data_IF_641103510448
#
_entry.id   IF_641103510448
#
_cell.length_a   1.000
_cell.length_b   1.000
_cell.length_c   1.000
_cell.angle_alpha   90.00
_cell.angle_beta   90.00
_cell.angle_gamma   90.00
#
_symmetry.space_group_name_H-M   'P 1'
#
loop_
_entity.id
_entity.type
_entity.pdbx_description
1 polymer ?
#
# COMPACT_ATOMS: atom_id res chain seq x y z
N UNK A 1 -2.83 61.18 23.08
CA UNK A 1 -3.24 61.86 21.88
C UNK A 1 -4.28 60.42 21.31
N UNK A 2 -5.54 59.70 22.15
CA UNK A 2 -6.71 60.02 21.46
C UNK A 2 -6.79 59.65 20.16
N UNK A 3 -8.15 58.78 19.81
CA UNK A 3 -9.59 58.47 20.72
C UNK A 3 -10.29 57.22 19.78
N UNK A 4 -10.51 56.33 20.26
CA UNK A 4 -12.32 55.39 19.38
C UNK A 4 -13.50 56.52 19.49
N UNK A 5 -14.37 56.09 18.99
CA UNK A 5 -14.82 55.27 17.66
C UNK A 5 -16.27 56.05 16.92
N UNK A 6 -16.84 54.45 16.33
CA UNK A 6 -18.46 55.08 16.53
C UNK A 6 -18.63 54.40 14.71
N UNK A 7 -20.42 53.77 14.57
CA UNK A 7 -21.40 53.13 15.29
C UNK A 7 -22.62 53.12 14.43
N UNK A 8 -22.94 52.33 13.88
CA UNK A 8 -24.62 52.07 13.24
C UNK A 8 -24.90 53.49 13.24
N UNK A 9 -26.16 53.68 12.44
CA UNK A 9 -27.54 53.01 12.18
C UNK A 9 -28.17 52.83 10.88
N UNK A 10 -29.14 51.82 10.19
CA UNK A 10 -30.06 51.27 10.62
C UNK A 10 -31.26 52.78 9.82
N UNK A 11 -31.87 51.95 8.33
CA UNK A 11 -33.85 51.97 8.68
C UNK A 11 -33.91 52.03 7.00
N UNK A 12 -34.85 50.59 7.12
CA UNK A 12 -36.57 50.75 6.69
C UNK A 12 -36.81 51.90 5.69
N UNK A 13 -37.67 51.20 4.58
CA UNK A 13 -39.20 50.90 4.61
C UNK A 13 -40.02 50.56 3.34
N UNK A 14 -40.87 49.63 3.33
CA UNK A 14 -42.35 49.72 2.54
C UNK A 14 -42.24 49.53 1.20
N UNK A 15 -43.42 49.35 0.23
CA UNK A 15 -44.46 48.31 0.90
C UNK A 15 -45.48 48.16 -0.56
N UNK A 16 -46.21 46.99 -0.94
CA UNK A 16 -47.48 47.29 -1.74
C UNK A 16 -47.22 45.95 -2.59
N UNK A 17 -48.56 45.31 -2.68
CA UNK A 17 -49.83 45.24 -3.33
C UNK A 17 -50.20 45.47 -5.03
N UNK A 18 -50.93 44.68 -5.64
CA UNK A 18 -52.15 43.65 -5.10
C UNK A 18 -52.20 42.52 -6.16
N UNK A 19 -52.97 41.83 -6.06
CA UNK A 19 -53.75 40.46 -6.75
C UNK A 19 -54.45 40.86 -8.21
N UNK A 20 -55.51 39.57 -8.51
CA UNK A 20 -55.39 38.23 -8.97
C UNK A 20 -55.48 37.86 -10.66
N UNK A 21 -55.41 36.89 -10.86
CA UNK A 21 -56.67 36.13 -11.63
C UNK A 21 -56.75 34.87 -11.43
N UNK A 22 -57.96 34.14 -11.37
CA UNK A 22 -57.94 32.55 -11.56
C UNK A 22 -59.21 31.90 -12.35
N UNK A 23 -59.23 30.87 -12.85
CA UNK A 23 -59.72 30.18 -13.46
C UNK A 23 -59.98 28.93 -13.40
N UNK A 24 -60.94 28.06 -13.01
CA UNK A 24 -61.84 26.71 -13.04
C UNK A 24 -61.54 26.22 -14.26
N UNK A 25 -61.24 24.71 -14.29
CA UNK A 25 -62.05 23.68 -14.97
C UNK A 25 -62.05 22.65 -14.24
N UNK A 26 -63.39 21.80 -14.00
CA UNK A 26 -63.87 20.64 -12.88
C UNK A 26 -62.82 19.07 -13.95
N UNK A 27 -63.02 17.81 -12.78
CA UNK A 27 -62.12 16.56 -12.87
C UNK A 27 -63.24 15.76 -13.54
N UNK A 28 -62.19 15.11 -14.18
CA UNK A 28 -63.02 13.81 -14.96
C UNK A 28 -62.55 12.33 -14.33
N UNK A 29 -63.76 12.14 -13.82
CA UNK A 29 -63.32 10.50 -13.32
C UNK A 29 -63.39 9.54 -14.09
N UNK A 30 -62.46 8.83 -14.43
CA UNK A 30 -62.89 7.17 -15.03
C UNK A 30 -62.23 5.96 -14.01
N UNK A 31 -63.38 4.75 -13.96
CA UNK A 31 -62.81 4.04 -12.90
C UNK A 31 -61.85 2.69 -14.26
N UNK A 32 -61.42 2.06 -13.07
CA UNK A 32 -60.43 1.08 -13.65
C UNK A 32 -60.74 -0.20 -14.36
N UNK A 33 -60.49 -0.68 -15.44
CA UNK A 33 -60.62 -1.91 -16.13
C UNK A 33 -59.30 -2.66 -15.80
N UNK A 34 -59.90 -3.63 -14.93
CA UNK A 34 -59.53 -5.04 -14.81
C UNK A 34 -58.85 -5.84 -16.08
N UNK A 35 -58.19 -5.81 -16.45
CA UNK A 35 -57.11 -6.82 -17.47
C UNK A 35 -57.37 -8.14 -16.74
N UNK A 36 -57.13 -9.42 -17.25
CA UNK A 36 -56.84 -10.63 -17.04
C UNK A 36 -55.58 -11.30 -16.55
N UNK A 37 -55.13 -12.11 -16.08
CA UNK A 37 -53.75 -12.37 -15.96
C UNK A 37 -53.46 -13.13 -17.43
N UNK A 38 -52.42 -12.98 -17.93
CA UNK A 38 -51.32 -13.57 -18.89
C UNK A 38 -50.52 -14.78 -18.77
N UNK A 39 -49.87 -16.25 -18.98
CA UNK A 39 -49.44 -16.90 -18.54
C UNK A 39 -47.95 -17.09 -18.20
N UNK A 40 -47.55 -18.16 -17.26
CA UNK A 40 -46.02 -18.37 -17.00
C UNK A 40 -45.82 -18.61 -18.43
N UNK A 41 -44.55 -17.86 -18.40
CA UNK A 41 -42.77 -18.26 -19.66
C UNK A 41 -42.10 -18.88 -18.42
N UNK A 42 -41.72 -19.94 -19.13
CA UNK A 42 -40.02 -20.71 -18.72
C UNK A 42 -38.99 -20.36 -17.87
N UNK A 43 -39.10 -20.80 -16.66
CA UNK A 43 -37.87 -19.61 -15.81
C UNK A 43 -36.43 -19.79 -16.33
N UNK A 44 -35.74 -19.04 -16.26
CA UNK A 44 -34.66 -18.90 -16.41
C UNK A 44 -33.32 -19.64 -15.21
N UNK A 45 -32.76 -20.18 -15.64
CA UNK A 45 -31.94 -20.86 -14.42
C UNK A 45 -30.60 -20.13 -14.12
N UNK A 46 -30.81 -20.06 -12.86
CA UNK A 46 -29.97 -19.08 -12.21
C UNK A 46 -28.06 -19.67 -12.20
N UNK A 47 -27.88 -18.39 -12.90
CA UNK A 47 -26.04 -18.39 -13.22
C UNK A 47 -25.71 -18.21 -11.82
N UNK A 48 -24.92 -19.03 -11.49
CA UNK A 48 -23.94 -18.88 -10.28
C UNK A 48 -23.60 -17.46 -10.07
N UNK A 49 -23.57 -17.05 -8.56
CA UNK A 49 -23.07 -15.33 -8.11
C UNK A 49 -22.17 -16.02 -8.10
N UNK A 50 -20.85 -14.95 -9.16
CA UNK A 50 -19.63 -14.45 -8.92
C UNK A 50 -19.20 -14.53 -7.37
N UNK A 51 -18.09 -15.21 -6.92
CA UNK A 51 -18.05 -14.22 -5.16
C UNK A 51 -17.63 -12.55 -5.49
N UNK A 52 -18.80 -11.72 -4.78
CA UNK A 52 -18.25 -10.47 -5.19
C UNK A 52 -17.48 -9.84 -4.73
N UNK A 53 -16.59 -8.97 -5.77
CA UNK A 53 -15.48 -8.07 -6.08
C UNK A 53 -15.46 -7.66 -4.42
N UNK A 54 -14.17 -7.06 -4.30
CA UNK A 54 -13.62 -7.04 -2.64
C UNK A 54 -14.42 -5.25 -3.23
N UNK A 55 -15.01 -4.52 -1.97
CA UNK A 55 -15.26 -3.01 -2.71
C UNK A 55 -14.08 -2.27 -2.83
N UNK A 56 -14.24 -1.15 -3.77
CA UNK A 56 -12.86 -0.64 -4.00
C UNK A 56 -12.91 0.18 -2.97
N UNK A 57 -11.37 0.21 -2.70
CA UNK A 57 -11.02 1.52 -1.51
C UNK A 57 -11.36 2.76 -1.59
N UNK A 58 -12.22 3.09 -0.37
CA UNK A 58 -13.45 4.48 -0.45
C UNK A 58 -11.82 6.00 -0.62
N UNK A 59 -11.41 6.40 -1.53
CA UNK A 59 -10.97 7.10 -1.85
C UNK A 59 -11.50 9.06 -1.61
N UNK A 60 -11.16 9.09 -0.03
CA UNK A 60 -11.72 10.69 0.45
C UNK A 60 -11.58 11.66 -1.01
N UNK A 61 -12.70 12.94 -0.99
CA UNK A 61 -11.84 13.58 -2.54
C UNK A 61 -12.44 13.57 -3.78
N UNK A 62 -12.81 12.47 -3.92
CA UNK A 62 -13.86 12.13 -5.11
C UNK A 62 -15.08 12.76 -5.27
N UNK A 63 -15.03 13.73 -6.42
CA UNK A 63 -16.03 14.17 -6.61
C UNK A 63 -17.38 13.35 -6.86
N UNK A 64 -18.78 13.37 -6.13
CA UNK A 64 -19.54 12.46 -6.33
C UNK A 64 -20.08 12.43 -7.52
N UNK A 65 -19.69 11.01 -7.70
CA UNK A 65 -20.39 10.13 -8.77
C UNK A 65 -21.58 10.19 -9.64
N UNK A 66 -21.81 11.36 -10.74
CA UNK A 66 -22.66 11.59 -11.21
C UNK A 66 -23.25 10.36 -11.97
N UNK A 67 -25.22 10.48 -11.65
CA UNK A 67 -25.40 8.75 -12.86
C UNK A 67 -25.03 9.30 -14.23
N UNK A 68 -24.48 8.36 -14.74
CA UNK A 68 -24.31 7.79 -16.36
C UNK A 68 -24.74 9.02 -17.22
N UNK A 69 -26.11 9.47 -17.10
CA UNK A 69 -26.63 9.72 -18.22
C UNK A 69 -26.47 11.66 -18.01
N UNK A 70 -25.39 11.71 -16.71
CA UNK A 70 -24.37 13.45 -16.62
C UNK A 70 -23.45 13.60 -16.78
N UNK A 71 -22.77 12.63 -17.72
CA UNK A 71 -21.57 12.99 -18.65
C UNK A 71 -21.59 14.27 -19.53
N UNK A 72 -21.08 15.25 -18.61
CA UNK A 72 -21.34 16.86 -19.53
C UNK A 72 -20.31 17.24 -20.11
N UNK A 73 -19.99 17.50 -21.62
CA UNK A 73 -19.50 17.52 -22.38
C UNK A 73 -18.01 18.71 -21.45
N UNK A 74 -16.89 17.66 -21.75
CA UNK A 74 -15.86 18.19 -20.70
C UNK A 74 -15.09 19.29 -21.66
N UNK A 75 -15.30 20.09 -21.37
CA UNK A 75 -14.60 21.46 -21.90
C UNK A 75 -12.95 20.95 -22.56
N UNK A 76 -12.73 20.82 -23.80
CA UNK A 76 -11.58 20.44 -24.49
C UNK A 76 -10.91 21.33 -25.50
N UNK A 77 -9.55 22.13 -25.39
CA UNK A 77 -9.24 22.94 -26.46
C UNK A 77 -8.70 22.12 -27.45
N UNK A 78 -8.78 23.07 -28.83
CA UNK A 78 -7.73 22.55 -29.98
C UNK A 78 -6.13 22.64 -29.78
N UNK A 79 -5.45 21.65 -30.43
CA UNK A 79 -4.24 21.79 -30.50
C UNK A 79 -3.69 23.33 -30.66
N UNK A 80 -2.33 23.51 -29.96
CA UNK A 80 -1.23 22.56 -29.52
C UNK A 80 -1.60 22.57 -28.23
N UNK A 81 -1.59 21.73 -27.27
CA UNK A 81 -1.63 21.51 -25.87
C UNK A 81 -0.67 22.57 -25.35
N UNK A 82 -0.67 23.16 -23.94
CA UNK A 82 0.02 23.93 -23.13
C UNK A 82 1.21 23.14 -22.93
N UNK A 83 2.30 24.09 -22.55
CA UNK A 83 3.60 23.08 -21.79
C UNK A 83 3.30 22.56 -20.01
N UNK A 84 3.58 21.30 -20.10
CA UNK A 84 3.45 20.81 -18.70
C UNK A 84 4.56 20.90 -17.99
N UNK A 85 5.58 21.65 -18.28
CA UNK A 85 7.02 21.71 -17.46
C UNK A 85 8.26 20.86 -17.29
N UNK A 86 8.52 20.25 -17.05
CA UNK A 86 9.40 19.21 -16.11
C UNK A 86 8.98 17.92 -16.44
N UNK A 87 9.22 17.03 -16.70
CA UNK A 87 8.89 15.43 -16.00
C UNK A 87 8.87 15.52 -14.47
N UNK A 88 8.12 14.38 -14.42
CA UNK A 88 7.76 14.24 -12.81
C UNK A 88 8.42 12.85 -12.61
N UNK A 89 8.90 13.16 -11.27
CA UNK A 89 9.29 11.47 -10.77
C UNK A 89 8.03 11.09 -10.12
N UNK A 90 7.71 9.89 -10.38
CA UNK A 90 5.70 9.55 -9.90
C UNK A 90 5.64 8.43 -9.42
N UNK A 91 5.23 8.33 -8.48
CA UNK A 91 4.75 7.32 -7.67
C UNK A 91 3.60 6.56 -8.35
N UNK A 92 3.46 5.01 -8.29
CA UNK A 92 2.69 4.13 -8.76
C UNK A 92 1.50 4.52 -8.72
N UNK A 93 1.52 4.84 -7.26
CA UNK A 93 -0.39 5.50 -6.95
C UNK A 93 -0.85 6.82 -7.52
N UNK A 94 0.61 7.81 -7.79
CA UNK A 94 0.48 8.91 -8.22
C UNK A 94 -0.11 8.64 -9.41
N UNK A 95 0.42 7.92 -10.90
CA UNK A 95 0.57 7.75 -11.76
C UNK A 95 -1.54 6.98 -11.67
N UNK A 96 -1.92 5.98 -11.06
CA UNK A 96 -3.33 5.59 -11.15
C UNK A 96 -3.77 6.74 -10.34
N UNK A 97 -3.74 7.43 -9.37
CA UNK A 97 -4.56 8.54 -9.50
C UNK A 97 -4.67 9.50 -10.84
N UNK A 98 -3.61 10.00 -11.39
CA UNK A 98 -3.80 10.80 -12.82
C UNK A 98 -4.74 10.01 -13.78
N UNK A 99 -4.37 9.00 -13.97
CA UNK A 99 -5.22 7.97 -14.85
C UNK A 99 -6.76 8.19 -14.58
N UNK A 100 -6.71 7.72 -13.41
CA UNK A 100 -8.31 7.73 -12.81
C UNK A 100 -8.91 9.09 -12.64
N UNK A 101 -8.44 10.15 -12.54
CA UNK A 101 -8.94 11.49 -13.18
C UNK A 101 -9.66 12.15 -14.02
N UNK A 102 -9.19 11.05 -15.36
CA UNK A 102 -9.68 11.12 -16.74
C UNK A 102 -11.20 9.91 -16.28
N UNK A 103 -11.22 8.85 -15.93
CA UNK A 103 -12.16 7.81 -15.83
C UNK A 103 -13.56 8.32 -15.39
N UNK A 104 -12.87 9.35 -14.32
CA UNK A 104 -14.42 9.94 -13.88
C UNK A 104 -15.01 10.93 -14.29
N UNK A 105 -14.55 11.38 -15.65
CA UNK A 105 -15.17 12.78 -15.89
C UNK A 105 -15.90 12.23 -17.54
N UNK A 106 -15.42 11.19 -18.04
CA UNK A 106 -15.58 10.92 -19.16
C UNK A 106 -14.82 11.54 -20.72
N UNK A 107 -14.04 11.56 -20.89
CA UNK A 107 -13.02 12.76 -21.97
C UNK A 107 -13.39 11.86 -23.18
N UNK A 108 -13.70 12.66 -24.03
CA UNK A 108 -13.85 12.57 -25.61
C UNK A 108 -12.27 11.97 -25.83
N UNK A 109 -12.52 10.54 -26.91
CA UNK A 109 -11.54 10.76 -27.91
C UNK A 109 -10.90 11.82 -28.79
N UNK A 110 -9.82 12.41 -29.12
CA UNK A 110 -9.75 12.95 -30.07
C UNK A 110 -7.80 13.41 -29.83
N UNK A 111 -7.86 13.02 -31.58
CA UNK A 111 -6.27 13.31 -31.71
C UNK A 111 -5.82 14.83 -31.99
N UNK A 112 -7.02 15.41 -31.77
CA UNK A 112 -6.67 17.42 -32.42
C UNK A 112 -7.31 18.29 -30.95
N UNK A 113 -7.02 17.56 -29.92
CA UNK A 113 -7.70 17.79 -28.88
C UNK A 113 -7.26 17.76 -27.44
N UNK A 114 -7.19 19.02 -26.75
CA UNK A 114 -6.50 18.85 -25.14
C UNK A 114 -7.00 19.03 -24.18
N UNK A 115 -7.27 18.17 -23.28
CA UNK A 115 -8.11 18.59 -21.89
C UNK A 115 -7.32 18.81 -21.05
N UNK A 116 -7.64 20.27 -20.21
CA UNK A 116 -6.80 20.47 -19.04
C UNK A 116 -7.56 20.61 -17.57
N UNK A 117 -6.92 19.68 -16.77
CA UNK A 117 -7.33 19.62 -15.47
C UNK A 117 -6.04 20.16 -14.39
N UNK A 118 -6.04 19.49 -13.12
CA UNK A 118 -5.01 19.74 -11.86
C UNK A 118 -3.55 19.19 -12.30
N UNK A 119 -3.81 18.45 -13.58
CA UNK A 119 -2.43 17.87 -13.39
C UNK A 119 -1.97 18.22 -14.87
N UNK A 120 -2.08 18.84 -15.32
CA UNK A 120 -1.52 19.68 -16.78
C UNK A 120 -2.90 19.63 -17.71
N UNK A 121 -2.74 19.92 -19.18
CA UNK A 121 -2.98 20.12 -20.06
C UNK A 121 -2.43 18.91 -21.11
N UNK A 122 -3.08 18.23 -21.23
CA UNK A 122 -2.48 16.91 -22.64
C UNK A 122 -3.59 16.20 -23.33
N UNK A 123 -2.92 15.72 -24.40
CA UNK A 123 -4.01 15.86 -25.37
C UNK A 123 -4.45 14.92 -25.20
N UNK A 124 -5.94 14.68 -25.98
CA UNK A 124 -7.09 13.08 -25.29
C UNK A 124 -7.33 12.56 -26.02
N UNK A 125 -6.25 11.28 -25.85
CA UNK A 125 -5.59 10.22 -27.12
C UNK A 125 -5.36 9.21 -26.18
N UNK A 126 -4.97 8.32 -26.60
CA UNK A 126 -4.14 6.80 -25.87
C UNK A 126 -3.34 7.23 -25.47
N UNK A 127 -2.10 7.99 -26.28
CA UNK A 127 -1.03 8.42 -25.86
C UNK A 127 -0.49 9.53 -25.15
N UNK A 128 -1.96 10.81 -25.02
CA UNK A 128 -1.49 11.64 -24.20
C UNK A 128 -1.92 11.27 -22.99
N UNK A 129 -3.45 10.37 -23.02
CA UNK A 129 -3.96 9.83 -21.44
C UNK A 129 -2.43 9.21 -20.34
N UNK A 130 -1.96 8.08 -21.41
CA UNK A 130 -0.54 8.00 -20.87
C UNK A 130 0.15 8.95 -20.55
N UNK A 131 0.95 9.58 -21.02
CA UNK A 131 1.36 10.60 -21.05
C UNK A 131 1.29 11.81 -19.19
N UNK A 132 -0.32 11.56 -19.55
CA UNK A 132 -0.84 12.36 -18.78
C UNK A 132 -0.57 11.53 -17.33
N UNK A 133 -1.02 10.63 -16.84
CA UNK A 133 -0.76 9.38 -15.90
C UNK A 133 0.47 9.62 -15.61
N UNK A 134 1.45 9.51 -16.57
CA UNK A 134 3.28 9.26 -15.92
C UNK A 134 3.30 11.17 -15.70
N UNK A 135 2.84 12.04 -16.27
CA UNK A 135 3.11 13.01 -15.75
C UNK A 135 4.53 13.88 -16.53
N UNK A 136 4.45 13.42 -18.07
CA UNK A 136 5.47 14.27 -18.92
C UNK A 136 5.62 15.34 -18.99
N UNK A 137 6.69 15.93 -19.12
CA UNK A 137 6.55 17.92 -19.15
C UNK A 137 6.60 17.97 -20.75
N UNK A 138 6.45 18.97 -21.17
CA UNK A 138 6.99 19.70 -22.30
C UNK A 138 5.36 19.39 -22.63
N UNK A 139 5.10 19.98 -24.13
CA UNK A 139 3.94 20.14 -24.64
C UNK A 139 3.13 19.14 -24.55
N UNK A 140 1.69 19.10 -24.32
CA UNK A 140 0.71 18.11 -24.09
C UNK A 140 0.89 17.28 -24.87
N UNK A 141 0.82 17.81 -26.52
CA UNK A 141 1.09 16.82 -27.17
C UNK A 141 2.03 16.29 -28.07
N UNK A 142 3.50 16.42 -27.38
CA UNK A 142 4.53 15.90 -27.68
C UNK A 142 4.90 14.65 -27.91
N UNK A 143 4.39 14.13 -27.00
CA UNK A 143 4.41 12.66 -27.54
C UNK A 143 3.25 11.56 -27.82
N UNK A 144 3.97 10.57 -28.63
CA UNK A 144 2.64 9.56 -29.29
C UNK A 144 3.03 8.84 -29.32
N UNK A 145 2.80 7.27 -29.55
CA UNK A 145 2.84 6.34 -29.84
C UNK A 145 4.10 5.53 -30.16
N UNK A 146 5.09 6.09 -30.85
CA UNK A 146 5.99 5.89 -31.45
C UNK A 146 7.24 6.74 -30.88
N UNK A 147 6.97 7.76 -29.95
CA UNK A 147 8.04 8.20 -29.40
C UNK A 147 7.95 8.12 -27.85
N UNK A 148 7.00 7.61 -27.36
CA UNK A 148 7.02 7.53 -25.45
C UNK A 148 8.30 6.67 -24.91
N UNK A 149 9.02 5.84 -25.62
CA UNK A 149 10.22 5.43 -25.36
C UNK A 149 10.82 6.07 -25.43
N UNK A 150 10.88 7.82 -25.86
CA UNK A 150 11.75 8.42 -25.20
C UNK A 150 11.99 9.17 -24.03
N UNK A 151 11.22 8.15 -22.59
CA UNK A 151 11.07 8.42 -21.63
C UNK A 151 10.65 6.87 -20.55
N UNK A 152 10.82 6.09 -21.59
CA UNK A 152 10.48 4.86 -21.29
C UNK A 152 11.54 3.76 -21.74
N UNK A 153 11.41 2.38 -21.18
CA UNK A 153 12.37 1.32 -21.39
C UNK A 153 11.21 -0.01 -21.12
N UNK A 154 11.49 -0.87 -22.39
CA UNK A 154 11.00 -1.81 -22.39
C UNK A 154 11.17 -3.14 -21.37
N UNK A 155 9.99 -3.92 -20.52
CA UNK A 155 10.19 -4.72 -19.44
C UNK A 155 9.97 -5.79 -19.64
N UNK A 156 10.18 -7.20 -18.78
CA UNK A 156 9.76 -8.50 -19.12
C UNK A 156 7.95 -8.39 -18.79
N UNK A 157 7.13 -9.24 -19.34
CA UNK A 157 5.52 -9.17 -18.94
C UNK A 157 5.63 -9.47 -17.76
N UNK A 158 6.45 -10.49 -16.97
CA UNK A 158 6.32 -10.84 -15.46
C UNK A 158 6.51 -9.90 -14.23
N UNK A 159 7.16 -9.01 -15.16
CA UNK A 159 7.69 -7.48 -14.45
C UNK A 159 6.67 -6.08 -14.03
N UNK A 160 5.87 -6.31 -14.58
CA UNK A 160 4.96 -5.47 -15.00
C UNK A 160 3.60 -5.42 -13.87
N UNK A 161 3.86 -4.14 -13.28
CA UNK A 161 3.40 -3.17 -12.22
C UNK A 161 2.54 -2.40 -12.61
N UNK A 162 1.74 -1.77 -11.26
CA UNK A 162 0.67 -0.86 -11.68
C UNK A 162 1.50 0.26 -11.60
N UNK A 163 0.50 1.09 -12.44
CA UNK A 163 1.41 2.33 -13.33
C UNK A 163 2.39 2.52 -14.63
N UNK A 164 2.47 0.67 -15.15
CA UNK A 164 3.19 1.09 -16.31
C UNK A 164 2.33 0.89 -17.33
N UNK A 165 2.59 0.68 -18.43
CA UNK A 165 1.72 0.64 -19.85
C UNK A 165 2.59 -0.56 -20.84
N UNK A 166 1.14 -0.96 -21.18
CA UNK A 166 1.45 -1.82 -22.75
C UNK A 166 1.00 -1.12 -23.84
N UNK A 167 2.37 -1.06 -24.70
CA UNK A 167 2.72 -0.15 -25.92
C UNK A 167 2.67 -0.95 -26.98
N UNK A 168 1.78 -0.82 -28.40
CA UNK A 168 1.78 -1.36 -29.48
C UNK A 168 2.07 -0.04 -30.38
N UNK A 169 2.87 -0.77 -31.66
CA UNK A 169 3.45 0.39 -32.34
C UNK A 169 4.16 -0.91 -33.61
N UNK A 170 3.62 -0.56 -34.72
CA UNK A 170 3.72 -1.40 -35.49
C UNK A 170 3.90 -0.54 -36.65
N UNK A 171 3.81 1.36 -36.86
CA UNK A 171 4.03 1.85 -38.13
C UNK A 171 2.40 2.19 -38.56
N UNK A 172 1.60 1.13 -38.29
CA UNK A 172 0.35 1.34 -38.97
C UNK A 172 -0.59 2.69 -37.70
N UNK A 173 -1.14 3.75 -38.14
CA UNK A 173 -1.46 4.75 -37.35
C UNK A 173 -3.14 4.06 -36.99
N UNK A 174 -3.45 3.06 -37.22
CA UNK A 174 -5.06 2.29 -37.07
C UNK A 174 -4.59 1.13 -35.71
N UNK A 175 -3.77 0.67 -36.03
CA UNK A 175 -3.48 -0.22 -34.61
C UNK A 175 -2.26 -0.16 -33.84
N UNK A 176 -1.76 1.48 -34.21
CA UNK A 176 -1.28 1.93 -32.57
C UNK A 176 -2.06 2.43 -31.59
N UNK A 177 -1.73 1.51 -30.45
CA UNK A 177 -1.73 2.26 -29.05
C UNK A 177 -1.49 1.91 -27.65
N UNK A 178 -1.47 2.43 -26.89
CA UNK A 178 -1.45 2.39 -25.91
C UNK A 178 -2.22 2.49 -24.44
N UNK A 179 -2.21 1.47 -23.21
CA UNK A 179 -2.41 1.59 -22.21
C UNK A 179 -2.07 1.50 -20.85
N UNK A 180 -2.35 2.26 -19.71
CA UNK A 180 -1.79 1.87 -18.75
C UNK A 180 -2.21 1.01 -17.64
N UNK A 181 -1.27 -0.14 -17.36
CA UNK A 181 -1.94 -1.31 -16.54
C UNK A 181 -1.92 -0.92 -14.98
N UNK A 182 -3.13 -1.82 -14.93
CA UNK A 182 -3.79 -1.38 -13.37
C UNK A 182 -3.33 -2.44 -12.42
N UNK A 183 -3.51 -3.71 -12.90
CA UNK A 183 -3.39 -5.08 -12.03
C UNK A 183 -3.43 -6.32 -13.46
N UNK A 184 -3.44 -7.14 -12.85
CA UNK A 184 -3.74 -8.53 -13.12
C UNK A 184 -5.29 -8.91 -12.65
N UNK A 185 -6.14 -9.60 -13.25
CA UNK A 185 -7.71 -9.73 -13.13
C UNK A 185 -7.33 -11.92 -12.89
N UNK A 186 -6.21 -12.01 -12.81
CA UNK A 186 -6.14 -13.56 -12.94
C UNK A 186 -4.78 -14.09 -12.16
N UNK A 187 -4.63 -14.68 -11.65
CA UNK A 187 -3.33 -14.85 -10.74
C UNK A 187 -2.31 -15.70 -11.42
N UNK A 188 -2.87 -15.95 -12.52
CA UNK A 188 -1.68 -16.48 -13.98
C UNK A 188 -1.29 -15.27 -14.56
N UNK A 189 -1.32 -14.27 -14.17
CA UNK A 189 -0.84 -12.98 -15.05
C UNK A 189 -0.93 -12.71 -16.40
N UNK A 190 -2.33 -13.37 -16.97
CA UNK A 190 -2.58 -13.52 -18.20
C UNK A 190 -3.11 -12.34 -18.45
N UNK A 191 -4.49 -12.17 -17.93
CA UNK A 191 -5.42 -10.91 -18.42
C UNK A 191 -5.16 -9.58 -17.71
N UNK A 192 -4.79 -8.46 -18.69
CA UNK A 192 -4.30 -7.20 -17.38
C UNK A 192 -5.58 -6.73 -17.44
N UNK A 193 -5.96 -6.05 -16.55
CA UNK A 193 -6.92 -4.86 -16.14
C UNK A 193 -6.26 -3.71 -16.48
N UNK A 194 -6.60 -2.84 -17.11
CA UNK A 194 -6.16 -1.24 -17.88
C UNK A 194 -7.15 -0.48 -17.74
N UNK A 195 -6.59 0.91 -18.12
CA UNK A 195 -7.62 2.37 -17.99
C UNK A 195 -6.77 2.51 -19.61
N UNK A 196 -7.62 3.27 -20.53
CA UNK A 196 -7.63 3.24 -21.93
C UNK A 196 -8.84 4.38 -22.17
N UNK A 197 -7.58 5.32 -23.33
CA UNK A 197 -8.80 6.10 -24.47
C UNK A 197 -8.70 5.20 -25.44
N UNK A 198 -10.05 5.20 -26.01
CA UNK A 198 -9.85 4.27 -27.84
C UNK A 198 -10.42 4.88 -28.68
N UNK A 199 -10.71 4.69 -29.63
CA UNK A 199 -11.17 6.15 -30.79
C UNK A 199 -12.93 5.45 -30.65
N UNK A 200 -13.16 4.69 -29.68
CA UNK A 200 -14.77 4.84 -29.98
C UNK A 200 -15.34 4.90 -28.59
N UNK A 201 -14.32 5.47 -27.97
CA UNK A 201 -14.94 5.53 -26.56
C UNK A 201 -14.27 6.74 -25.54
N UNK A 202 -14.59 7.24 -24.52
CA UNK A 202 -13.98 8.16 -23.68
C UNK A 202 -12.75 7.07 -22.44
N UNK A 203 -12.47 7.61 -21.33
CA UNK A 203 -11.55 7.16 -21.10
C UNK A 203 -12.24 6.12 -20.21
N UNK A 204 -12.07 4.28 -20.31
CA UNK A 204 -12.36 3.43 -19.64
C UNK A 204 -11.48 2.20 -19.28
N UNK A 205 -11.90 1.62 -17.95
CA UNK A 205 -11.30 0.46 -17.85
C UNK A 205 -11.79 -0.36 -18.29
N UNK A 206 -10.93 -1.20 -18.93
CA UNK A 206 -10.89 -3.01 -19.35
C UNK A 206 -10.13 -3.96 -18.59
N UNK A 207 -10.64 -5.46 -18.92
CA UNK A 207 -10.12 -6.17 -19.01
C UNK A 207 -9.30 -6.96 -20.05
N UNK A 208 -8.26 -6.79 -20.83
CA UNK A 208 -8.09 -7.71 -22.03
C UNK A 208 -7.74 -9.12 -21.63
N UNK A 209 -8.07 -9.89 -22.85
CA UNK A 209 -7.71 -11.25 -23.16
C UNK A 209 -6.15 -11.55 -23.31
N UNK A 210 -5.79 -12.74 -22.83
CA UNK A 210 -4.81 -13.10 -22.90
C UNK A 210 -3.99 -12.81 -24.78
N UNK A 211 -4.77 -13.11 -25.52
CA UNK A 211 -4.69 -13.37 -26.72
C UNK A 211 -4.40 -11.87 -27.64
N UNK A 212 -5.30 -10.69 -26.96
CA UNK A 212 -4.91 -9.42 -26.45
C UNK A 212 -3.63 -8.92 -26.66
N UNK A 213 -3.80 -9.09 -25.28
CA UNK A 213 -2.35 -8.25 -24.71
C UNK A 213 -1.07 -8.66 -24.69
N UNK A 214 -1.39 -10.04 -25.83
CA UNK A 214 -0.30 -10.55 -26.22
C UNK A 214 0.72 -9.75 -27.17
N UNK A 215 -0.46 -8.99 -28.14
CA UNK A 215 0.02 -8.22 -28.88
C UNK A 215 0.73 -6.69 -28.88
N UNK A 216 1.03 -6.66 -27.54
CA UNK A 216 1.41 -5.18 -26.63
C UNK A 216 2.99 -5.50 -26.07
N UNK A 217 3.46 -4.55 -25.99
CA UNK A 217 4.92 -4.95 -25.66
C UNK A 217 4.79 -3.88 -23.71
N UNK A 218 5.45 -4.70 -23.35
CA UNK A 218 5.52 -3.66 -21.85
C UNK A 218 7.04 -2.65 -21.58
N UNK A 219 6.16 -1.71 -21.26
CA UNK A 219 6.82 -0.60 -21.02
C UNK A 219 6.64 -0.17 -19.19
N UNK A 220 7.90 0.71 -19.20
CA UNK A 220 8.04 1.53 -18.11
C UNK A 220 8.19 2.89 -18.23
N UNK A 221 7.54 3.99 -17.56
CA UNK A 221 8.16 5.00 -17.28
C UNK A 221 10.01 5.34 -16.73
N UNK A 222 10.72 6.17 -17.06
CA UNK A 222 11.98 6.18 -16.34
C UNK A 222 11.79 6.68 -15.12
N UNK A 223 10.97 7.62 -15.15
CA UNK A 223 10.85 8.06 -13.40
C UNK A 223 9.81 7.78 -12.72
N UNK A 224 9.29 6.29 -12.77
CA UNK A 224 8.18 5.95 -11.70
C UNK A 224 9.00 5.14 -11.19
N UNK A 225 8.85 5.68 -10.02
CA UNK A 225 9.21 4.74 -8.30
C UNK A 225 8.20 4.42 -7.99
N UNK A 226 8.35 3.11 -7.56
CA UNK A 226 7.44 2.37 -6.71
C UNK A 226 6.66 3.12 -5.69
N UNK A 227 5.43 2.75 -5.14
CA UNK A 227 5.53 3.26 -4.12
C UNK A 227 5.75 2.84 -2.77
N UNK A 228 6.23 3.49 -1.93
CA UNK A 228 6.74 3.15 -0.54
C UNK A 228 5.12 2.59 0.41
N UNK A 229 5.04 1.87 0.39
CA UNK A 229 3.50 1.65 1.29
C UNK A 229 4.05 2.16 2.75
N UNK A 230 3.38 3.22 3.34
CA UNK A 230 3.61 3.35 4.44
C UNK A 230 3.55 2.54 5.95
N UNK A 231 4.12 2.44 6.29
CA UNK A 231 3.94 1.15 7.59
C UNK A 231 2.74 1.57 8.39
N UNK A 232 2.07 0.22 8.48
CA UNK A 232 0.30 0.45 9.02
C UNK A 232 0.51 -0.88 10.19
N UNK A 233 0.04 -0.39 11.28
CA UNK A 233 -0.65 -1.24 12.40
C UNK A 233 -0.70 -3.08 12.29
N UNK A 234 -0.57 -4.05 12.52
CA UNK A 234 -1.22 -4.82 13.24
C UNK A 234 -1.09 -5.44 14.38
N UNK A 235 -2.54 -6.25 15.06
CA UNK A 235 -2.32 -6.42 16.64
C UNK A 235 -2.46 -7.66 16.08
N UNK A 236 -1.48 -8.97 16.78
CA UNK A 236 -1.95 -9.92 17.43
C UNK A 236 -2.78 -10.06 18.40
N UNK A 237 -4.24 -11.15 18.76
CA UNK A 237 -4.88 -10.63 19.87
C UNK A 237 -5.15 -12.34 20.26
N UNK A 238 -5.32 -12.80 21.44
CA UNK A 238 -5.68 -14.29 21.94
C UNK A 238 -7.41 -13.89 21.84
N UNK A 239 -7.90 -14.71 21.02
CA UNK A 239 -9.33 -14.87 21.70
C UNK A 239 -9.89 -15.81 22.75
N UNK A 240 -8.47 -15.97 23.97
CA UNK A 240 -9.16 -17.16 24.74
C UNK A 240 -9.60 -18.59 24.39
N UNK A 241 -9.93 -19.26 23.22
CA UNK A 241 -10.01 -20.39 23.17
C UNK A 241 -8.97 -21.21 22.45
N UNK A 242 -7.61 -20.35 22.29
CA UNK A 242 -6.39 -21.67 21.86
C UNK A 242 -6.44 -20.98 20.41
N UNK A 243 -7.05 -19.82 19.82
CA UNK A 243 -6.84 -18.99 18.15
C UNK A 243 -6.72 -17.62 18.54
N UNK A 244 -5.73 -17.61 17.65
CA UNK A 244 -5.25 -15.23 17.39
C UNK A 244 -6.13 -14.98 16.19
N UNK A 245 -6.34 -13.99 16.64
CA UNK A 245 -6.75 -12.71 15.30
C UNK A 245 -6.13 -12.31 15.25
N UNK A 246 -5.19 -11.82 13.83
CA UNK A 246 -4.45 -10.49 13.80
C UNK A 246 -5.66 -9.43 13.06
N UNK A 247 -5.69 -8.57 14.12
CA UNK A 247 -6.45 -7.07 13.55
C UNK A 247 -5.26 -6.28 12.65
N UNK A 248 -5.82 -5.64 11.37
CA UNK A 248 -5.06 -4.87 10.97
C UNK A 248 -5.35 -3.87 10.34
N UNK A 249 -4.79 -2.93 9.78
CA UNK A 249 -5.04 -1.71 9.46
C UNK A 249 -4.04 -1.21 8.10
N UNK A 250 -4.50 -0.25 6.66
CA UNK A 250 -4.28 0.18 5.96
C UNK A 250 -3.75 1.72 5.83
N UNK A 251 -2.17 2.10 5.94
CA UNK A 251 -2.05 3.65 6.11
C UNK A 251 -2.46 3.99 4.87
N UNK A 252 -2.58 5.66 4.55
CA UNK A 252 -3.24 6.14 3.45
C UNK A 252 -1.49 7.19 3.97
N UNK A 253 -1.11 7.45 3.96
CA UNK A 253 0.14 8.07 5.14
C UNK A 253 -0.28 9.27 5.96
N UNK A 254 -1.69 9.46 6.13
CA UNK A 254 -2.06 10.96 6.79
C UNK A 254 -3.39 10.22 8.15
N UNK A 255 -3.76 8.28 7.55
CA UNK A 255 -4.78 7.69 8.87
C UNK A 255 -4.81 6.54 8.51
N UNK A 256 -5.25 5.72 9.67
CA UNK A 256 -5.12 4.12 9.17
C UNK A 256 -6.78 3.97 9.07
N UNK A 257 -6.86 3.14 7.38
CA UNK A 257 -7.95 2.79 7.26
C UNK A 257 -7.93 1.11 8.46
N UNK A 258 -9.28 0.72 8.30
CA UNK A 258 -9.09 -0.88 9.09
C UNK A 258 -9.27 -1.65 7.46
N UNK A 259 -8.24 -2.37 7.70
CA UNK A 259 -8.10 -3.51 6.62
C UNK A 259 -8.93 -4.71 7.09
N UNK A 260 -8.51 -5.77 6.26
CA UNK A 260 -9.50 -7.45 6.52
C UNK A 260 -8.60 -7.87 7.47
N UNK A 261 -8.82 -8.51 8.96
CA UNK A 261 -8.33 -9.37 9.52
C UNK A 261 -7.97 -10.74 9.05
N UNK A 262 -6.97 -11.26 10.03
CA UNK A 262 -7.15 -12.31 9.77
C UNK A 262 -7.28 -13.55 10.68
N UNK A 263 -7.67 -14.80 10.31
CA UNK A 263 -8.16 -15.64 11.80
C UNK A 263 -7.05 -16.94 11.32
N UNK A 264 -5.85 -17.07 12.19
CA UNK A 264 -5.30 -18.59 12.04
C UNK A 264 -5.77 -19.46 12.43
N UNK A 265 -6.98 -19.66 12.93
CA UNK A 265 -7.37 -20.93 13.17
C UNK A 265 -6.74 -21.20 14.63
N UNK A 266 -6.82 -22.41 14.70
CA UNK A 266 -5.08 -22.93 16.44
C UNK A 266 -3.81 -22.31 16.33
N UNK A 267 -3.52 -21.42 17.05
CA UNK A 267 -2.46 -20.80 17.40
C UNK A 267 -2.19 -20.03 18.65
N UNK A 268 -1.81 -20.79 19.71
CA UNK A 268 -1.62 -20.40 21.45
C UNK A 268 -1.11 -19.28 21.33
N UNK A 269 -1.17 -18.17 21.34
CA UNK A 269 -0.08 -16.87 21.55
C UNK A 269 0.09 -16.96 22.86
N UNK A 270 -0.38 -17.47 24.33
CA UNK A 270 0.83 -17.49 25.23
C UNK A 270 1.96 -18.39 24.82
N UNK A 271 1.96 -19.30 24.09
CA UNK A 271 3.50 -19.93 23.42
C UNK A 271 4.97 -18.92 22.57
N UNK A 272 3.88 -17.41 21.96
CA UNK A 272 4.69 -16.60 21.57
C UNK A 272 5.10 -15.82 22.96
N UNK A 273 4.36 -15.19 23.41
CA UNK A 273 4.47 -14.68 24.47
C UNK A 273 4.82 -13.42 23.75
N UNK A 274 5.56 -12.12 24.03
CA UNK A 274 6.29 -10.91 23.78
C UNK A 274 7.27 -11.24 22.32
N UNK A 275 7.34 -12.70 21.60
CA UNK A 275 8.27 -12.71 20.66
C UNK A 275 7.38 -12.26 19.83
N UNK A 276 7.19 -11.91 19.17
CA UNK A 276 6.57 -11.21 17.93
C UNK A 276 7.06 -9.51 17.74
N UNK A 277 7.82 -10.30 16.02
CA UNK A 277 8.11 -8.40 15.59
C UNK A 277 7.37 -8.85 13.95
N UNK A 278 8.14 -7.64 12.90
CA UNK A 278 7.89 -7.36 11.78
C UNK A 278 8.74 -6.96 10.94
N UNK A 279 9.00 -7.39 9.45
CA UNK A 279 9.42 -6.61 8.45
C UNK A 279 9.89 -7.77 7.28
N UNK A 280 9.95 -7.21 6.14
CA UNK A 280 9.48 -8.42 5.07
C UNK A 280 10.21 -9.24 4.77
N UNK A 281 9.87 -10.64 5.49
CA UNK A 281 10.92 -11.82 5.15
C UNK A 281 10.64 -12.22 3.98
N UNK A 282 10.27 -11.85 2.63
CA UNK A 282 10.20 -12.68 1.38
C UNK A 282 10.38 -11.83 0.47
N UNK A 283 10.63 -10.51 0.65
CA UNK A 283 11.19 -9.36 -0.66
C UNK A 283 9.77 -9.21 -1.80
N UNK A 284 8.81 -9.19 -1.39
CA UNK A 284 7.68 -8.21 -2.29
C UNK A 284 7.71 -6.76 -1.48
N UNK A 285 8.30 -6.46 -0.74
CA UNK A 285 7.91 -5.06 0.16
C UNK A 285 7.05 -4.12 1.09
N UNK A 286 6.02 -5.68 0.89
CA UNK A 286 5.08 -5.71 2.66
C UNK A 286 6.28 -6.13 3.34
N UNK A 287 5.88 -5.84 4.79
CA UNK A 287 5.86 -6.18 6.18
C UNK A 287 5.39 -7.61 6.45
N UNK A 288 5.91 -8.71 6.23
CA UNK A 288 4.90 -9.90 7.42
C UNK A 288 5.07 -9.35 8.71
N UNK A 289 4.22 -10.62 9.62
CA UNK A 289 4.63 -10.84 11.10
C UNK A 289 5.52 -11.98 11.06
N UNK A 290 6.98 -12.54 12.08
CA UNK A 290 7.03 -13.10 12.89
C UNK A 290 7.22 -13.74 14.01
N UNK A 291 6.71 -14.85 14.40
CA UNK A 291 6.24 -15.21 15.27
C UNK A 291 7.67 -16.62 16.11
N UNK A 292 7.90 -16.31 17.47
CA UNK A 292 8.53 -17.15 17.76
C UNK A 292 7.90 -18.32 18.86
N UNK A 293 7.63 -19.36 18.43
CA UNK A 293 6.52 -20.33 19.45
C UNK A 293 7.44 -21.46 19.92
N UNK A 294 7.08 -21.35 21.41
CA UNK A 294 7.36 -22.34 21.92
C UNK A 294 6.36 -23.77 21.78
N UNK A 295 6.93 -24.86 21.31
CA UNK A 295 6.18 -25.92 21.88
C UNK A 295 6.45 -26.70 23.17
N UNK A 296 5.02 -27.69 23.37
CA UNK A 296 5.17 -28.45 24.67
C UNK A 296 5.99 -29.72 24.85
N UNK A 297 6.95 -30.27 23.82
CA UNK A 297 7.94 -30.93 23.88
C UNK A 297 9.08 -30.15 24.54
N UNK A 298 9.08 -28.88 24.05
CA UNK A 298 10.23 -27.99 24.52
C UNK A 298 11.21 -27.48 23.45
N UNK A 299 10.89 -28.22 21.84
CA UNK A 299 11.47 -27.73 20.85
C UNK A 299 10.54 -26.64 20.97
N UNK A 300 10.40 -25.63 19.11
CA UNK A 300 10.22 -24.60 19.06
C UNK A 300 10.42 -24.34 17.66
N UNK A 301 9.69 -22.98 17.27
CA UNK A 301 9.26 -22.70 15.67
C UNK A 301 9.27 -21.48 15.28
N UNK A 302 9.29 -20.99 14.21
CA UNK A 302 9.68 -19.56 13.69
C UNK A 302 8.23 -19.75 12.97
N UNK A 303 7.10 -18.94 12.88
CA UNK A 303 6.04 -19.01 12.12
C UNK A 303 6.00 -17.69 11.55
N UNK A 304 5.51 -17.59 10.11
CA UNK A 304 5.02 -16.41 9.54
C UNK A 304 3.97 -16.02 8.70
N UNK A 305 3.46 -15.02 9.22
CA UNK A 305 2.17 -14.52 8.66
C UNK A 305 2.29 -13.47 7.46
N UNK A 306 2.28 -13.75 6.44
CA UNK A 306 2.17 -13.09 5.19
C UNK A 306 1.18 -11.35 5.27
N UNK A 307 1.96 -10.63 5.26
CA UNK A 307 1.62 -9.19 5.28
C UNK A 307 0.09 -9.40 6.60
N UNK A 308 0.79 -10.02 7.67
CA UNK A 308 -0.40 -10.13 8.94
C UNK A 308 -2.14 -10.97 8.28
N UNK A 309 -2.35 -11.27 6.66
CA UNK A 309 -3.46 -11.24 6.21
C UNK A 309 -3.49 -12.75 6.19
N UNK A 310 -2.67 -13.60 5.78
CA UNK A 310 -2.25 -15.34 5.77
C UNK A 310 -1.14 -15.96 6.32
N UNK A 311 -1.29 -16.83 6.86
CA UNK A 311 -0.28 -18.15 7.14
C UNK A 311 0.52 -18.41 5.95
N UNK A 312 1.67 -18.23 6.41
CA UNK A 312 3.11 -18.71 5.40
C UNK A 312 3.22 -19.68 5.90
N UNK A 313 3.37 -20.21 6.87
CA UNK A 313 4.16 -21.70 7.01
C UNK A 313 5.18 -21.47 8.75
N UNK A 314 5.30 -22.56 9.08
CA UNK A 314 6.34 -22.61 10.11
C UNK A 314 7.94 -22.82 8.48
N UNK A 315 8.67 -21.82 9.05
CA UNK A 315 9.51 -21.10 8.22
C UNK A 315 11.17 -22.14 9.23
N UNK A 316 11.21 -22.41 10.20
CA UNK A 316 12.34 -22.73 10.86
C UNK A 316 11.72 -23.88 12.06
N UNK A 317 12.43 -25.09 12.51
CA UNK A 317 11.78 -25.68 13.88
C UNK A 317 13.18 -25.58 14.27
N UNK A 318 13.27 -25.62 15.76
CA UNK A 318 14.36 -25.37 16.23
C UNK A 318 14.41 -26.56 17.36
N UNK A 319 15.25 -27.14 17.69
CA UNK A 319 15.33 -28.52 18.73
C UNK A 319 15.27 -28.01 20.47
N UNK A 320 15.60 -28.75 21.47
CA UNK A 320 15.03 -28.19 22.26
C UNK A 320 15.37 -27.08 23.20
N UNK A 321 14.83 -26.13 23.18
CA UNK A 321 15.45 -24.36 24.10
C UNK A 321 14.26 -24.07 24.59
N UNK A 322 14.86 -23.43 25.87
CA UNK A 322 13.21 -22.61 26.62
C UNK A 322 13.49 -20.67 26.30
N UNK A 323 12.12 -20.73 25.15
CA UNK A 323 12.01 -19.33 24.87
C UNK A 323 12.01 -18.37 25.82
N UNK A 324 12.00 -18.79 26.97
CA UNK A 324 11.47 -17.90 28.20
C UNK A 324 13.29 -16.68 28.37
N UNK A 325 13.84 -17.46 27.74
CA UNK A 325 15.28 -16.79 28.11
C UNK A 325 15.44 -15.92 26.74
N UNK A 326 14.38 -16.40 25.66
CA UNK A 326 14.70 -14.83 24.98
C UNK A 326 13.88 -13.75 25.00
N UNK A 327 12.88 -13.88 25.87
CA UNK A 327 11.82 -12.90 26.76
C UNK A 327 11.31 -11.95 25.04
N UNK A 328 10.92 -10.89 25.40
CA UNK A 328 10.58 -10.24 24.58
C UNK A 328 12.15 -9.86 23.43
N UNK A 329 12.84 -10.55 22.93
CA UNK A 329 14.04 -10.42 22.30
C UNK A 329 14.15 -10.78 21.38
N UNK A 330 12.78 -11.46 20.10
CA UNK A 330 13.17 -11.20 18.75
C UNK A 330 12.65 -10.07 17.81
N UNK A 331 14.26 -9.96 17.41
CA UNK A 331 14.08 -8.40 16.16
C UNK A 331 14.38 -9.05 14.79
N UNK A 332 13.60 -8.44 14.08
CA UNK A 332 13.86 -8.61 12.46
C UNK A 332 14.31 -7.66 11.82
N UNK A 333 15.52 -7.57 10.98
CA UNK A 333 15.81 -6.54 10.04
C UNK A 333 17.03 -7.51 8.74
N UNK A 334 16.94 -6.60 7.91
CA UNK A 334 18.24 -7.13 6.76
C UNK A 334 19.63 -6.83 7.29
N UNK A 335 20.09 -8.22 8.12
CA UNK A 335 21.56 -8.21 8.13
C UNK A 335 22.16 -8.71 7.45
N UNK A 336 22.04 -9.28 5.80
CA UNK A 336 22.52 -9.85 5.05
C UNK A 336 22.55 -8.71 3.67
N UNK A 337 21.80 -7.70 3.50
CA UNK A 337 22.13 -7.03 2.50
C UNK A 337 21.74 -7.78 1.32
N UNK A 338 20.57 -8.38 1.46
CA UNK A 338 19.20 -8.91 0.16
C UNK A 338 18.05 -8.52 -0.10
N UNK A 339 17.79 -7.45 0.83
CA UNK A 339 16.29 -6.41 0.92
C UNK A 339 15.28 -7.17 1.73
N UNK A 340 16.05 -8.49 2.40
CA UNK A 340 14.75 -8.84 3.15
C UNK A 340 15.33 -9.23 4.63
N UNK A 341 14.35 -8.89 5.12
CA UNK A 341 14.35 -9.06 6.75
C UNK A 341 14.47 -10.73 7.33
N UNK A 342 15.20 -10.99 8.31
CA UNK A 342 15.46 -12.26 8.90
C UNK A 342 15.55 -12.27 10.77
N UNK A 343 15.00 -13.14 11.12
CA UNK A 343 15.08 -13.19 12.57
C UNK A 343 16.26 -13.31 13.37
N UNK A 344 16.19 -12.63 14.24
CA UNK A 344 17.45 -12.77 15.31
C UNK A 344 16.85 -13.16 16.96
N UNK A 345 17.34 -13.79 17.22
CA UNK A 345 17.10 -14.23 19.00
C UNK A 345 18.09 -13.86 19.69
N UNK A 346 18.03 -13.11 21.08
CA UNK A 346 18.92 -12.68 21.88
C UNK A 346 18.49 -13.41 22.96
N UNK A 347 19.50 -14.93 23.14
CA UNK A 347 19.09 -15.65 24.45
C UNK A 347 19.99 -15.97 25.35
N UNK A 348 19.82 -15.39 26.56
CA UNK A 348 20.32 -15.86 27.96
C UNK A 348 21.08 -16.96 28.00
N UNK A 349 22.11 -17.43 27.77
CA UNK A 349 22.55 -18.40 28.45
C UNK A 349 22.72 -19.08 29.86
N UNK A 350 22.61 -18.06 30.66
CA UNK A 350 21.93 -17.80 32.02
C UNK A 350 23.75 -18.28 33.01
N UNK A 351 24.43 -17.81 32.58
CA UNK A 351 25.95 -17.92 33.04
C UNK A 351 26.69 -17.07 32.86
N UNK A 352 25.89 -15.46 33.12
CA UNK A 352 26.05 -14.09 32.51
C UNK A 352 26.68 -14.01 31.12
N UNK A 353 26.39 -15.05 30.27
CA UNK A 353 26.90 -14.14 28.74
C UNK A 353 25.07 -14.76 28.09
N UNK A 354 25.68 -14.39 26.89
CA UNK A 354 24.28 -13.97 25.51
C UNK A 354 24.91 -15.04 24.45
N UNK A 355 23.97 -14.98 23.39
CA UNK A 355 24.34 -15.67 21.60
C UNK A 355 23.14 -14.85 21.18
N UNK A 356 23.18 -14.38 20.60
CA UNK A 356 22.66 -13.92 19.46
C UNK A 356 22.13 -14.63 18.28
N UNK A 357 21.49 -16.03 18.32
CA UNK A 357 20.58 -16.66 17.12
C UNK A 357 20.66 -15.78 15.73
N UNK A 358 21.30 -16.42 15.16
CA UNK A 358 20.79 -15.97 13.30
C UNK A 358 20.72 -16.58 12.52
N UNK A 359 19.90 -15.87 11.41
CA UNK A 359 19.14 -16.98 10.51
C UNK A 359 19.32 -15.59 8.94
N UNK A 360 19.24 -16.41 7.87
CA UNK A 360 18.96 -15.87 6.55
C UNK A 360 17.80 -16.28 6.03
N UNK A 361 16.91 -15.59 5.15
CA UNK A 361 15.59 -16.05 4.27
C UNK A 361 15.79 -16.33 3.14
N UNK A 362 14.99 -17.33 2.86
CA UNK A 362 14.75 -17.19 1.66
C UNK A 362 13.55 -16.70 0.56
N UNK A 363 12.81 -16.41 1.52
CA UNK A 363 11.05 -15.90 1.36
C UNK A 363 10.01 -16.96 1.49
N UNK A 364 10.55 -17.85 1.44
CA UNK A 364 10.01 -19.30 1.78
C UNK A 364 10.48 -20.31 3.22
N UNK A 365 11.38 -20.29 3.59
CA UNK A 365 12.49 -20.55 4.81
C UNK A 365 13.35 -20.21 5.62
N UNK A 366 13.63 -20.18 6.47
CA UNK A 366 14.61 -19.53 7.41
C UNK A 366 15.45 -20.51 7.39
N UNK A 367 17.06 -20.20 6.68
CA UNK A 367 18.13 -21.05 7.42
C UNK A 367 18.88 -20.53 8.27
N UNK A 368 19.92 -21.43 8.98
CA UNK A 368 20.52 -21.15 10.25
C UNK A 368 21.84 -20.58 9.73
N UNK A 369 22.39 -19.23 10.15
CA UNK A 369 23.45 -18.39 9.89
C UNK A 369 24.19 -18.50 10.94
N UNK A 370 25.39 -17.54 11.17
CA UNK A 370 26.70 -17.59 12.13
C UNK A 370 25.89 -16.99 13.20
N UNK A 371 25.78 -17.72 14.51
CA UNK A 371 25.88 -17.30 15.15
C UNK A 371 26.60 -16.52 15.85
N UNK A 372 26.37 -15.19 16.66
CA UNK A 372 27.28 -14.38 17.93
C UNK A 372 27.18 -14.65 19.29
N UNK A 373 28.34 -15.34 19.91
CA UNK A 373 28.40 -15.70 21.23
C UNK A 373 29.41 -14.06 22.14
N UNK A 374 28.27 -13.75 23.11
CA UNK A 374 29.40 -12.55 24.18
C UNK A 374 30.35 -13.14 24.97
N UNK A 375 30.91 -12.23 24.86
CA UNK A 375 32.01 -12.58 26.46
C UNK A 375 30.88 -12.34 27.76
N UNK A 376 31.45 -11.90 28.59
CA UNK A 376 30.21 -11.82 29.85
C UNK A 376 29.96 -9.99 29.65
N UNK A 377 28.12 -10.45 29.27
CA UNK A 377 27.35 -9.92 29.15
C UNK A 377 26.23 -9.87 29.32
N UNK A 378 25.41 -10.01 30.67
CA UNK A 378 24.40 -10.28 31.25
C UNK A 378 23.17 -9.35 30.18
N UNK A 379 22.26 -10.22 29.77
CA UNK A 379 20.90 -9.48 29.71
C UNK A 379 19.67 -9.16 30.71
N UNK A 380 20.10 -9.60 32.23
CA UNK A 380 19.31 -8.60 32.73
C UNK A 380 19.66 -7.49 33.32
N UNK A 381 20.57 -6.77 32.15
CA UNK A 381 21.19 -5.22 32.42
C UNK A 381 20.50 -4.52 31.07
N UNK A 382 19.95 -5.50 29.60
CA UNK A 382 19.37 -5.16 29.29
C UNK A 382 17.94 -5.14 28.76
N UNK A 383 17.22 -5.84 29.77
CA UNK A 383 15.76 -6.45 29.92
C UNK A 383 15.36 -6.68 28.25
N UNK A 384 14.76 -6.16 28.15
CA UNK A 384 13.75 -6.48 27.00
C UNK A 384 14.31 -5.04 25.48
N UNK A 385 15.23 -4.61 25.91
CA UNK A 385 15.66 -3.31 25.42
C UNK A 385 17.05 -3.85 24.33
N UNK A 386 16.07 -4.41 23.01
CA UNK A 386 16.67 -4.94 21.82
C UNK A 386 16.13 -4.31 20.77
N UNK A 387 16.62 -3.76 19.59
CA UNK A 387 16.25 -3.59 18.37
C UNK A 387 17.00 -3.23 17.19
N UNK A 388 16.75 -3.43 16.41
CA UNK A 388 17.15 -3.74 15.07
C UNK A 388 17.07 -2.48 14.09
N UNK A 389 18.09 -2.41 13.01
CA UNK A 389 18.09 -1.30 12.22
C UNK A 389 19.62 -0.92 11.52
N UNK A 390 19.99 -0.37 10.28
CA UNK A 390 21.15 0.08 9.72
C UNK A 390 21.05 1.42 10.96
N UNK A 391 21.84 1.64 11.76
CA UNK A 391 22.87 2.16 12.29
C UNK A 391 24.13 2.92 11.87
N UNK A 392 24.80 2.47 10.60
CA UNK A 392 25.87 3.77 10.03
C UNK A 392 25.84 3.70 8.70
N UNK A 393 24.78 3.02 7.96
CA UNK A 393 24.81 3.23 6.22
C UNK A 393 25.05 2.53 5.83
N UNK A 394 25.54 1.39 6.45
CA UNK A 394 26.32 0.76 5.41
C UNK A 394 25.46 -0.23 4.59
N UNK A 395 24.06 -0.27 4.69
CA UNK A 395 22.51 -0.69 3.95
C UNK A 395 22.31 -2.29 4.36
N UNK A 396 23.07 -2.66 5.56
CA UNK A 396 22.09 -3.82 6.58
C UNK A 396 22.32 -2.90 8.00
N UNK A 397 21.01 -4.26 8.18
CA UNK A 397 20.71 -4.05 9.78
C UNK A 397 21.87 -4.11 10.87
N UNK A 398 21.46 -3.42 12.13
CA UNK A 398 22.58 -4.18 12.91
C UNK A 398 21.14 -4.39 14.05
N UNK A 399 21.78 -4.99 15.38
CA UNK A 399 21.40 -5.03 16.91
C UNK A 399 22.20 -4.01 18.09
N UNK A 400 20.89 -3.06 18.15
CA UNK A 400 21.34 -2.36 19.23
C UNK A 400 20.73 -2.73 20.85
N UNK A 401 21.34 -2.53 21.77
CA UNK A 401 21.25 -3.25 23.34
C UNK A 401 21.14 -1.91 24.49
N UNK A 402 20.46 -1.63 24.84
CA UNK A 402 20.38 -0.50 26.11
C UNK A 402 20.96 -0.77 27.11
N UNK A 403 21.80 -1.51 27.63
CA UNK A 403 22.59 -1.75 29.16
C UNK A 403 23.07 -1.07 30.06
N UNK A 404 22.14 -1.36 31.36
CA UNK A 404 22.36 -0.40 32.38
C UNK A 404 23.89 -0.98 33.42
N UNK A 405 24.40 -0.43 33.31
CA UNK A 405 26.13 -0.40 34.01
C UNK A 405 26.00 -0.20 35.39
N UNK A 406 25.79 0.40 36.04
CA UNK A 406 25.74 0.99 37.71
C UNK A 406 23.98 2.00 37.64
N UNK A 407 23.93 2.39 38.72
CA UNK A 407 22.62 3.40 39.50
C UNK A 407 23.35 4.94 38.43
N UNK A 408 24.45 5.14 38.26
CA UNK A 408 24.68 6.39 37.93
C UNK A 408 25.22 6.35 35.55
N UNK A 409 24.92 5.06 35.64
CA UNK A 409 25.64 5.02 34.19
C UNK A 409 25.06 3.93 33.27
N UNK A 410 24.80 3.88 32.15
CA UNK A 410 24.03 3.32 30.90
C UNK A 410 24.91 3.36 29.82
N UNK A 411 24.38 2.21 28.58
CA UNK A 411 25.54 2.30 27.53
C UNK A 411 24.61 1.34 26.28
N UNK A 412 24.73 2.26 25.13
CA UNK A 412 23.77 1.69 23.96
C UNK A 412 25.53 0.77 23.61
N UNK A 413 24.99 -0.82 23.26
CA UNK A 413 25.90 -1.71 22.44
C UNK A 413 25.87 -1.64 20.99
N UNK A 414 26.27 -2.01 20.15
CA UNK A 414 26.08 -2.21 18.56
C UNK A 414 26.80 -3.45 18.48
N UNK A 415 26.11 -4.26 17.90
CA UNK A 415 26.62 -5.38 17.37
C UNK A 415 26.43 -5.57 15.94
N UNK A 416 27.11 -5.70 14.71
CA UNK A 416 27.31 -5.62 13.71
C UNK A 416 26.48 -6.36 13.02
N UNK A 417 25.73 -6.03 11.80
CA UNK A 417 24.54 -7.61 11.24
C UNK A 417 24.24 -8.89 12.68
N UNK A 418 24.00 -7.86 14.08
CA UNK A 418 23.62 -9.22 14.84
C UNK A 418 24.91 -10.46 14.83
N UNK A 419 26.09 -10.58 13.91
CA UNK A 419 26.95 -11.44 13.96
C UNK A 419 28.18 -11.01 14.90
N UNK A 420 28.58 -10.20 15.03
CA UNK A 420 29.98 -9.51 15.47
C UNK A 420 29.95 -8.35 16.59
N UNK A 421 30.68 -8.00 17.48
CA UNK A 421 30.46 -6.69 18.70
C UNK A 421 31.23 -5.10 17.89
N UNK A 422 30.40 -4.44 17.24
CA UNK A 422 31.07 -3.05 17.29
C UNK A 422 31.31 -2.28 18.36
N UNK A 423 31.17 -1.96 19.78
CA UNK A 423 31.98 -1.59 21.03
C UNK A 423 30.78 -0.74 21.42
N UNK A 424 30.79 -0.20 22.57
CA UNK A 424 29.79 0.88 23.28
C UNK A 424 29.98 2.03 22.50
N UNK A 425 28.56 2.73 21.75
CA UNK A 425 28.72 3.90 21.06
C UNK A 425 28.17 5.16 21.51
N UNK A 426 27.80 4.83 22.41
CA UNK A 426 27.12 5.88 23.33
C UNK A 426 27.14 5.54 25.14
N UNK A 427 27.50 6.55 25.91
CA UNK A 427 27.50 6.45 27.60
C UNK A 427 26.80 7.35 27.83
N UNK A 428 25.64 7.18 28.53
CA UNK A 428 24.48 8.03 29.50
C UNK A 428 25.14 7.83 30.80
N UNK A 429 24.69 8.95 31.16
CA UNK A 429 24.76 9.19 32.67
C UNK A 429 23.64 8.89 33.53
N UNK A 430 23.55 9.52 34.68
CA UNK A 430 22.36 8.76 35.68
C UNK A 430 21.05 8.82 34.83
N UNK A 431 20.10 7.11 34.66
CA UNK A 431 19.15 6.89 34.70
C UNK A 431 18.83 5.91 34.89
N UNK A 432 17.83 5.26 35.46
CA UNK A 432 17.42 3.95 35.64
C UNK A 432 16.53 3.22 34.58
N UNK A 433 17.46 2.74 33.82
CA UNK A 433 16.32 1.82 32.31
C UNK A 433 15.42 0.62 32.83
N UNK A 434 15.79 0.74 33.95
CA UNK A 434 13.52 -0.10 34.53
C UNK A 434 12.96 0.43 34.05
N UNK A 435 13.10 2.23 33.96
CA UNK A 435 11.57 2.80 33.93
C UNK A 435 11.75 2.92 32.25
N UNK A 436 12.54 2.36 31.50
CA UNK A 436 12.50 2.33 29.83
C UNK A 436 12.24 1.16 29.97
N UNK A 437 11.94 0.10 30.33
CA UNK A 437 11.03 -1.31 30.61
C UNK A 437 12.01 -1.92 29.17
N UNK A 438 11.33 -2.56 28.25
CA UNK A 438 11.36 -3.02 26.99
C UNK A 438 11.52 -1.82 25.91
N UNK A 439 11.41 -0.60 26.23
CA UNK A 439 10.78 0.04 25.04
C UNK A 439 11.64 1.03 24.61
N UNK A 440 13.05 0.39 23.98
CA UNK A 440 14.01 0.51 23.01
C UNK A 440 13.45 0.33 21.44
N UNK A 441 13.68 1.56 20.59
CA UNK A 441 13.33 1.19 19.09
C UNK A 441 14.07 2.05 18.47
N UNK A 442 15.14 1.88 17.20
CA UNK A 442 15.41 2.38 15.78
C UNK A 442 14.82 3.11 14.67
N UNK A 443 15.21 4.34 14.11
CA UNK A 443 14.50 4.34 13.11
C UNK A 443 15.46 5.94 12.72
N UNK A 444 14.83 7.06 11.91
CA UNK A 444 15.40 7.72 11.59
C UNK A 444 14.66 8.57 11.78
N UNK A 445 14.93 9.76 12.98
CA UNK A 445 14.14 10.46 13.57
C UNK A 445 14.39 12.35 13.36
#
# INVERSE_FOLDING_TARGET
MHARPLARPVRRLAAGLVLPLALLAGPALSTPALAAPQPAAAGDVAKPESPGNPPLPFYPNLPPQPNRSALAAVSTTPLPCDNNGSDRNMSRAQALTRARSWLSVGIPYSQNRCYRNQYGDYRTDCSGFVSMAWGLGGSGSAFWTGNLMDRAYSISRGSLKQGDALLRHTGDPDENHVALFVRWADSAHTQPVVIEQTGSRDTVQSTWSQSYAGQYNPIRYDNIVDDERPAAPALAYDQGDGSMRIYRWSSTGDEFDRASDYDSGAFTLSSVDDRTASGDVDGDGDSDIVMAYQNTDGTWALHVFRNGNSWAGTWYTGGNMNLDRVAGRLVLGDYNGDGRAEPALVYDQGDGTMRIYRWTSTGTTFNRATDYESGAFSLANVDDRVAAGDVDGDGKDDIVMAYQNDTNSWTLHTFRNGSSWSGVWYTGGTMNLDRVDGRLVLGNW
#
